data_IF_079618956763
#
_entry.id   IF_079618956763
#
_cell.length_a   1.000
_cell.length_b   1.000
_cell.length_c   1.000
_cell.angle_alpha   90.00
_cell.angle_beta   90.00
_cell.angle_gamma   90.00
#
_symmetry.space_group_name_H-M   'P 1'
#
loop_
_entity.id
_entity.type
_entity.pdbx_description
1 polymer ?
#
# COMPACT_ATOMS: atom_id res chain seq x y z
N UNK A 1 -11.52 37.17 51.40
CA UNK A 1 -11.76 35.41 50.84
C UNK A 1 -12.08 35.66 49.76
N UNK A 2 -12.32 36.57 48.84
CA UNK A 2 -12.75 36.71 47.53
C UNK A 2 -10.99 36.29 46.63
N UNK A 3 -10.19 37.00 46.95
CA UNK A 3 -9.23 36.69 46.33
C UNK A 3 -8.38 35.44 46.20
N UNK A 4 -8.84 34.23 46.66
CA UNK A 4 -8.19 33.37 46.71
C UNK A 4 -9.45 32.38 46.15
N UNK A 5 -10.11 32.64 46.40
CA UNK A 5 -11.22 31.80 45.01
C UNK A 5 -10.70 32.38 43.82
N UNK A 6 -10.42 33.30 43.51
CA UNK A 6 -10.34 33.35 41.86
C UNK A 6 -9.15 33.03 40.94
N UNK A 7 -8.25 32.53 41.94
CA UNK A 7 -6.73 31.71 41.73
C UNK A 7 -6.92 30.68 41.54
N UNK A 8 -8.20 29.71 42.51
CA UNK A 8 -8.32 28.70 42.05
C UNK A 8 -8.97 27.75 40.80
N UNK A 9 -9.98 28.95 40.60
CA UNK A 9 -10.71 28.89 39.46
C UNK A 9 -9.62 29.03 38.27
N UNK A 10 -8.79 30.10 38.04
CA UNK A 10 -7.93 30.19 37.36
C UNK A 10 -7.03 28.64 36.87
N UNK A 11 -6.29 28.28 38.02
CA UNK A 11 -5.65 27.02 38.28
C UNK A 11 -6.64 25.72 37.22
N UNK A 12 -7.87 25.85 37.91
CA UNK A 12 -8.52 24.87 37.71
C UNK A 12 -8.96 24.73 35.89
N UNK A 13 -9.06 25.87 35.33
CA UNK A 13 -9.47 26.04 33.48
C UNK A 13 -8.01 26.15 32.93
N UNK A 14 -6.66 26.37 33.34
CA UNK A 14 -5.40 25.93 32.89
C UNK A 14 -5.21 24.77 32.77
N UNK A 15 -5.64 24.30 34.56
CA UNK A 15 -5.47 22.54 34.12
C UNK A 15 -6.09 21.59 33.30
N UNK A 16 -7.58 22.10 33.01
CA UNK A 16 -8.45 22.03 31.74
C UNK A 16 -8.17 22.08 30.30
N UNK A 17 -6.84 23.24 30.26
CA UNK A 17 -6.66 23.45 29.08
C UNK A 17 -5.13 22.38 28.21
N UNK A 18 -4.65 21.73 29.55
CA UNK A 18 -3.57 20.77 29.43
C UNK A 18 -4.25 19.20 28.98
N UNK A 19 -5.66 18.62 29.58
CA UNK A 19 -6.06 17.83 29.37
C UNK A 19 -6.66 17.19 27.73
N UNK A 20 -6.38 18.32 26.69
CA UNK A 20 -7.11 18.57 25.15
C UNK A 20 -5.97 18.21 24.32
N UNK A 21 -4.50 17.40 25.03
CA UNK A 21 -3.62 17.33 23.97
C UNK A 21 -3.44 15.73 24.40
N UNK A 22 -3.28 14.89 23.32
CA UNK A 22 -2.79 15.01 22.08
C UNK A 22 -3.14 13.78 21.14
N UNK A 23 -4.31 14.36 20.34
CA UNK A 23 -4.69 13.10 19.56
C UNK A 23 -3.54 13.60 18.47
N UNK A 24 -2.84 12.51 17.71
CA UNK A 24 -1.72 12.89 16.98
C UNK A 24 -1.96 13.89 16.16
N UNK A 25 -1.53 14.69 15.50
CA UNK A 25 -1.57 15.80 14.58
C UNK A 25 -1.64 14.62 13.26
N UNK A 26 -2.65 14.98 12.15
CA UNK A 26 -2.76 14.20 10.72
C UNK A 26 -2.60 15.36 9.91
N UNK A 27 -2.20 14.86 8.77
CA UNK A 27 -2.00 15.58 7.42
C UNK A 27 -3.15 15.98 6.76
N UNK A 28 -2.84 16.87 6.35
CA UNK A 28 -4.85 17.24 5.78
C UNK A 28 -4.64 16.30 4.12
N UNK A 29 -5.93 16.70 3.64
CA UNK A 29 -6.46 15.96 2.71
C UNK A 29 -5.64 16.34 1.01
N UNK A 30 -5.16 17.46 0.95
CA UNK A 30 -4.54 18.36 0.13
C UNK A 30 -3.00 17.13 0.29
N UNK A 31 -2.56 17.64 1.10
CA UNK A 31 -0.88 17.51 1.24
C UNK A 31 -1.49 15.38 1.45
N UNK A 32 -2.02 14.80 1.78
CA UNK A 32 -2.42 13.40 1.10
C UNK A 32 -2.53 13.00 -0.40
N UNK A 33 -3.49 13.82 -0.63
CA UNK A 33 -3.73 13.87 -2.16
C UNK A 33 -2.11 13.81 -3.16
N UNK A 34 -1.63 14.69 -2.75
CA UNK A 34 -0.51 15.08 -3.19
C UNK A 34 0.98 13.55 -3.20
N UNK A 35 0.85 13.06 -1.70
CA UNK A 35 1.70 12.18 -1.78
C UNK A 35 0.94 10.91 -2.21
N UNK A 36 -0.23 10.53 -2.29
CA UNK A 36 -0.96 9.09 -2.60
C UNK A 36 -0.63 9.33 -4.74
N UNK A 37 -0.99 10.85 -5.20
CA UNK A 37 -0.67 10.77 -6.58
C UNK A 37 0.70 11.04 -7.16
N UNK A 38 1.87 11.33 -6.01
CA UNK A 38 3.00 11.56 -6.53
C UNK A 38 3.61 9.75 -6.80
N UNK A 39 2.88 8.68 -5.62
CA UNK A 39 3.24 7.60 -5.74
C UNK A 39 2.77 6.45 -7.19
N UNK A 40 1.71 7.05 -6.91
CA UNK A 40 0.53 6.30 -8.13
C UNK A 40 1.24 6.49 -9.58
N UNK A 41 1.49 7.72 -9.90
CA UNK A 41 2.36 8.87 -11.15
C UNK A 41 3.92 8.00 -10.85
N UNK A 42 4.82 7.37 -10.14
CA UNK A 42 6.01 7.28 -9.74
C UNK A 42 6.01 5.24 -10.45
N UNK A 43 4.76 4.94 -9.66
CA UNK A 43 4.55 3.47 -9.77
C UNK A 43 3.91 2.90 -11.05
N UNK A 44 2.90 3.95 -11.58
CA UNK A 44 2.52 3.17 -13.05
C UNK A 44 3.20 3.88 -14.41
N UNK A 45 4.09 4.97 -14.02
CA UNK A 45 4.21 6.03 -15.15
C UNK A 45 3.00 6.82 -15.91
N UNK A 46 2.41 7.17 -14.72
CA UNK A 46 0.93 7.96 -14.95
C UNK A 46 1.17 9.47 -14.57
N UNK A 47 0.38 10.22 -15.01
CA UNK A 47 0.34 11.81 -14.83
C UNK A 47 -1.00 12.19 -14.02
N UNK A 48 -1.41 11.84 -13.61
CA UNK A 48 -2.89 11.68 -12.48
C UNK A 48 -2.79 13.10 -11.96
N UNK A 49 -3.64 13.71 -12.12
CA UNK A 49 -3.72 14.88 -10.74
C UNK A 49 -4.93 15.36 -10.45
N UNK A 50 -6.32 14.17 -10.76
CA UNK A 50 -7.26 14.38 -10.03
C UNK A 50 -7.33 12.91 -9.15
N UNK A 51 -7.50 12.99 -7.92
CA UNK A 51 -8.57 11.93 -7.17
C UNK A 51 -9.24 12.39 -6.08
N UNK A 52 -10.12 11.16 -5.43
CA UNK A 52 -10.50 10.83 -4.56
C UNK A 52 -10.36 10.89 -3.40
N UNK A 53 -9.92 11.54 -1.92
CA UNK A 53 -9.23 10.88 -0.70
C UNK A 53 -10.09 10.87 0.26
N UNK A 54 -10.28 10.06 0.80
CA UNK A 54 -11.32 9.41 2.20
C UNK A 54 -10.45 9.17 2.97
N UNK A 55 -10.64 9.65 4.44
CA UNK A 55 -9.98 9.53 5.98
C UNK A 55 -10.71 8.31 6.58
N UNK A 56 -10.00 7.21 6.88
CA UNK A 56 -10.05 5.64 7.31
C UNK A 56 -9.45 5.66 8.77
N UNK A 57 -9.30 5.01 10.06
CA UNK A 57 -9.24 4.66 11.34
C UNK A 57 -9.10 3.10 11.06
N UNK A 58 -8.06 2.37 11.02
CA UNK A 58 -8.11 0.85 10.99
C UNK A 58 -7.55 0.47 12.96
N UNK A 59 -7.74 -0.39 13.15
CA UNK A 59 -7.68 -1.40 14.71
C UNK A 59 -6.20 -0.98 14.09
N UNK A 60 -5.54 -1.07 15.31
CA UNK A 60 -4.27 -1.12 15.10
C UNK A 60 -3.28 -2.52 15.39
N UNK A 61 -2.42 -2.88 15.03
CA UNK A 61 -1.75 -4.74 15.59
C UNK A 61 -0.87 -4.43 15.73
N UNK A 62 -0.63 -5.41 16.89
CA UNK A 62 0.23 -6.15 17.80
C UNK A 62 0.56 -7.46 17.55
N UNK A 63 1.95 -7.96 17.53
CA UNK A 63 2.81 -8.97 17.10
C UNK A 63 3.35 -10.05 18.49
N UNK A 64 3.02 -11.19 18.65
CA UNK A 64 3.75 -11.68 19.09
C UNK A 64 4.19 -13.12 19.08
N UNK A 65 5.71 -13.51 18.61
CA UNK A 65 6.23 -14.77 18.08
C UNK A 65 5.40 -14.54 16.20
N UNK A 66 5.42 -13.48 15.99
CA UNK A 66 4.95 -13.51 14.25
C UNK A 66 3.03 -13.86 14.41
N UNK A 67 2.63 -14.05 15.71
CA UNK A 67 1.00 -13.41 15.20
C UNK A 67 0.68 -12.19 15.55
N UNK A 68 -0.73 -11.86 14.78
CA UNK A 68 -1.37 -10.86 15.29
C UNK A 68 -1.99 -11.49 16.90
N UNK A 69 -1.93 -10.45 17.63
CA UNK A 69 -2.74 -10.62 18.77
C UNK A 69 -3.20 -9.00 18.98
N UNK A 70 -4.61 -8.63 19.81
CA UNK A 70 -5.07 -7.57 20.28
C UNK A 70 -5.07 -7.69 21.44
N UNK A 71 -4.15 -6.52 22.00
CA UNK A 71 -4.19 -6.48 23.49
C UNK A 71 -5.26 -5.18 23.78
N UNK A 72 -5.95 -4.75 22.87
CA UNK A 72 -6.90 -3.52 23.03
C UNK A 72 -6.80 -1.89 23.42
N UNK A 73 -4.75 -2.16 23.57
CA UNK A 73 -4.07 -0.55 23.83
C UNK A 73 -3.61 -0.53 22.59
N UNK A 74 -3.94 -1.05 21.04
CA UNK A 74 -3.49 -0.58 20.01
C UNK A 74 -3.92 0.99 19.77
N UNK A 75 -2.48 1.85 19.13
CA UNK A 75 -3.07 2.78 18.54
C UNK A 75 -3.41 2.53 17.34
N UNK A 76 -4.84 3.19 17.04
CA UNK A 76 -5.76 2.98 15.38
C UNK A 76 -4.54 3.35 14.50
N UNK A 77 -4.34 2.54 13.77
CA UNK A 77 -4.03 2.89 12.17
C UNK A 77 -4.51 4.07 11.48
N UNK A 78 -4.62 5.56 11.77
CA UNK A 78 -4.57 6.60 10.35
C UNK A 78 -4.15 6.70 9.62
N UNK A 79 -5.19 6.39 8.08
CA UNK A 79 -4.91 6.52 6.96
C UNK A 79 -5.76 7.18 6.17
N UNK A 80 -4.94 7.98 4.76
CA UNK A 80 -5.98 8.22 3.76
C UNK A 80 -5.67 7.46 2.62
N UNK A 81 -6.98 6.81 1.87
CA UNK A 81 -7.19 6.37 0.47
C UNK A 81 -7.32 7.21 -0.50
N UNK A 82 -6.30 7.80 -1.43
CA UNK A 82 -6.15 7.84 -2.62
C UNK A 82 -7.41 7.20 -3.69
N UNK A 83 -8.09 8.06 -4.35
CA UNK A 83 -8.66 7.21 -5.48
C UNK A 83 -9.02 7.80 -6.62
N UNK A 84 -7.93 7.37 -7.90
CA UNK A 84 -8.20 7.75 -9.01
C UNK A 84 -9.23 7.25 -9.95
N UNK A 85 -10.55 7.67 -9.90
CA UNK A 85 -11.44 6.86 -10.77
C UNK A 85 -11.53 6.73 -12.54
N UNK A 86 -11.66 5.60 -12.77
CA UNK A 86 -12.10 5.31 -14.62
C UNK A 86 -12.92 6.57 -14.83
N UNK A 87 -13.47 6.77 -16.44
CA UNK A 87 -14.56 7.67 -16.77
C UNK A 87 -15.66 6.94 -16.35
N UNK A 88 -16.07 5.77 -16.23
CA UNK A 88 -17.38 5.14 -15.78
C UNK A 88 -17.20 5.54 -14.42
N UNK A 89 -16.17 5.95 -13.37
CA UNK A 89 -16.38 6.01 -11.77
C UNK A 89 -15.71 4.57 -11.46
N UNK A 90 -15.14 3.56 -11.88
CA UNK A 90 -14.41 2.43 -11.76
C UNK A 90 -13.09 2.79 -10.80
N UNK A 91 -12.81 1.85 -9.64
CA UNK A 91 -11.34 2.10 -9.34
C UNK A 91 -9.96 1.98 -10.86
N UNK A 92 -9.62 3.08 -10.81
CA UNK A 92 -8.41 2.86 -11.75
C UNK A 92 -7.03 2.27 -11.01
N UNK A 93 -6.91 3.85 -10.39
CA UNK A 93 -5.35 3.70 -9.11
C UNK A 93 -6.19 3.87 -8.21
N UNK A 94 -5.43 3.21 -6.96
CA UNK A 94 -5.63 3.09 -5.50
C UNK A 94 -4.16 3.68 -4.65
N UNK A 95 -4.03 4.44 -3.56
CA UNK A 95 -3.17 4.54 -2.73
C UNK A 95 -3.65 4.10 -1.39
N UNK A 96 -2.56 4.01 -0.63
CA UNK A 96 -2.74 4.77 0.90
C UNK A 96 -1.64 5.26 1.21
N UNK A 97 -1.66 6.53 1.88
CA UNK A 97 -1.13 7.61 3.29
C UNK A 97 -1.00 7.23 4.08
N UNK A 98 0.16 7.40 5.22
CA UNK A 98 -0.24 7.39 6.55
C UNK A 98 -0.51 8.87 7.06
N UNK A 99 -2.02 8.92 7.10
CA UNK A 99 -2.26 10.09 7.72
C UNK A 99 -1.43 11.03 8.61
N UNK A 100 -0.94 10.24 9.97
CA UNK A 100 0.58 11.07 10.45
C UNK A 100 1.29 11.41 10.21
N UNK A 101 1.99 10.53 9.18
CA UNK A 101 3.19 11.06 8.42
C UNK A 101 3.45 11.28 6.89
N UNK A 102 2.16 11.54 6.62
CA UNK A 102 1.99 12.05 4.94
C UNK A 102 2.34 11.05 4.06
N UNK A 103 3.07 10.37 4.59
CA UNK A 103 4.01 9.15 3.70
C UNK A 103 2.77 8.55 3.52
N UNK A 104 2.81 8.76 1.27
CA UNK A 104 1.97 7.06 0.51
C UNK A 104 3.16 6.04 0.63
N UNK A 105 2.37 4.68 1.32
CA UNK A 105 3.22 3.30 1.42
C UNK A 105 2.78 2.13 0.67
N UNK A 106 1.87 2.62 0.22
CA UNK A 106 0.83 1.12 -1.10
C UNK A 106 0.26 1.98 -2.14
N UNK A 107 0.25 1.25 -3.23
CA UNK A 107 -0.23 1.58 -4.58
C UNK A 107 -0.53 0.51 -5.00
N UNK A 108 -2.11 0.74 -5.88
CA UNK A 108 -1.95 -0.45 -6.93
C UNK A 108 -3.10 -0.02 -8.04
N UNK A 109 -2.94 -0.75 -8.65
CA UNK A 109 -3.78 -0.90 -9.89
C UNK A 109 -4.95 -1.76 -10.62
N UNK A 110 -5.70 -1.25 -11.10
CA UNK A 110 -6.93 -2.23 -11.58
C UNK A 110 -6.56 -2.85 -12.52
N UNK A 111 -6.38 -4.29 -12.43
CA UNK A 111 -5.88 -4.99 -13.75
C UNK A 111 -6.84 -5.21 -14.63
N UNK A 112 -8.39 -4.95 -14.53
CA UNK A 112 -9.00 -5.04 -16.07
C UNK A 112 -8.41 -3.96 -17.09
N UNK A 113 -7.81 -3.04 -16.51
CA UNK A 113 -7.00 -2.06 -17.74
C UNK A 113 -5.72 -2.35 -17.95
N UNK A 114 -5.21 -3.92 -17.99
CA UNK A 114 -3.91 -4.70 -18.47
C UNK A 114 -4.61 -5.54 -19.76
N UNK A 115 -4.30 -4.71 -20.95
CA UNK A 115 -4.05 -5.23 -22.18
C UNK A 115 -2.83 -6.05 -22.60
N UNK A 116 -3.54 -7.14 -22.55
CA UNK A 116 -2.55 -8.48 -23.29
C UNK A 116 -2.29 -8.50 -24.62
N UNK A 117 -1.44 -9.03 -25.04
CA UNK A 117 -1.19 -9.31 -26.62
C UNK A 117 -1.97 -10.57 -26.77
N UNK A 118 -2.02 -10.70 -28.12
CA UNK A 118 -2.30 -11.76 -28.85
C UNK A 118 -1.33 -13.48 -27.94
N UNK A 119 0.06 -12.80 -28.09
CA UNK A 119 0.44 -14.49 -27.45
C UNK A 119 0.53 -14.35 -26.20
N UNK A 120 0.21 -13.61 -25.25
CA UNK A 120 0.12 -12.72 -24.02
C UNK A 120 -1.48 -13.88 -23.35
N UNK A 121 -2.62 -13.25 -24.34
CA UNK A 121 -3.86 -13.21 -24.16
C UNK A 121 -3.56 -15.41 -24.46
N UNK A 122 -3.27 -15.78 -25.27
CA UNK A 122 -2.95 -17.28 -25.64
C UNK A 122 -2.22 -18.27 -24.14
N UNK A 123 -1.40 -17.43 -23.90
CA UNK A 123 -0.35 -17.98 -22.76
C UNK A 123 -1.38 -18.37 -21.49
N UNK A 124 -2.17 -17.17 -21.06
CA UNK A 124 -3.57 -16.99 -20.00
C UNK A 124 -4.24 -17.91 -20.57
N UNK A 125 -5.18 -18.41 -21.66
CA UNK A 125 -5.87 -19.17 -22.17
C UNK A 125 -5.50 -20.40 -21.60
N UNK A 126 -4.55 -21.14 -21.83
CA UNK A 126 -3.44 -22.06 -21.58
C UNK A 126 -3.45 -22.48 -20.44
N UNK A 127 -4.22 -21.75 -19.10
CA UNK A 127 -4.27 -22.22 -17.85
C UNK A 127 -5.69 -22.67 -17.83
N UNK A 128 -7.06 -22.91 -18.71
CA UNK A 128 -7.94 -23.05 -18.95
C UNK A 128 -9.12 -22.63 -17.43
N UNK A 129 -9.60 -22.83 -17.07
CA UNK A 129 -10.40 -22.38 -15.53
C UNK A 129 -9.82 -22.33 -14.51
N UNK A 130 -10.41 -21.31 -13.74
CA UNK A 130 -10.03 -21.49 -12.40
C UNK A 130 -9.93 -22.72 -11.19
N UNK A 131 -11.37 -23.17 -11.73
CA UNK A 131 -11.95 -24.62 -10.86
C UNK A 131 -10.12 -25.63 -11.20
N UNK A 132 -9.67 -25.95 -12.26
CA UNK A 132 -8.58 -26.44 -12.69
C UNK A 132 -6.85 -26.14 -12.11
N UNK A 133 -7.36 -24.52 -11.80
CA UNK A 133 -6.05 -23.61 -12.07
C UNK A 133 -5.16 -24.31 -10.62
N UNK A 134 -4.12 -24.12 -11.05
CA UNK A 134 -2.50 -24.49 -9.61
C UNK A 134 -1.76 -24.02 -9.70
N UNK A 135 -0.99 -23.59 -8.66
CA UNK A 135 -0.28 -22.23 -8.67
C UNK A 135 1.22 -23.06 -8.54
N UNK A 136 1.03 -24.38 -8.28
CA UNK A 136 2.48 -25.56 -8.25
C UNK A 136 3.14 -25.27 -9.37
N UNK A 137 2.70 -25.03 -10.88
CA UNK A 137 3.30 -24.69 -12.21
C UNK A 137 4.10 -23.42 -12.27
N UNK A 138 3.86 -22.69 -11.55
CA UNK A 138 4.51 -20.84 -11.26
C UNK A 138 5.43 -20.76 -10.48
N UNK A 139 6.24 -22.20 -9.49
CA UNK A 139 7.57 -21.29 -9.74
C UNK A 139 8.71 -20.65 -10.38
N UNK A 140 8.50 -21.43 -11.69
CA UNK A 140 9.42 -20.96 -12.39
C UNK A 140 9.07 -19.45 -13.28
N UNK A 141 7.72 -19.21 -13.30
CA UNK A 141 7.46 -17.78 -13.11
C UNK A 141 7.51 -16.61 -11.98
N UNK A 142 6.93 -17.03 -11.35
CA UNK A 142 7.27 -16.45 -9.61
C UNK A 142 8.82 -16.18 -10.09
N UNK A 143 9.27 -16.91 -9.89
CA UNK A 143 10.90 -16.37 -10.22
C UNK A 143 11.35 -15.28 -11.50
N UNK A 144 10.56 -14.92 -12.34
CA UNK A 144 11.22 -14.40 -13.02
C UNK A 144 10.34 -12.94 -12.75
N UNK A 145 9.11 -13.07 -12.17
CA UNK A 145 7.86 -11.90 -11.94
C UNK A 145 9.14 -11.30 -10.35
N UNK A 146 9.96 -12.11 -9.64
CA UNK A 146 10.59 -11.90 -8.45
C UNK A 146 11.51 -10.80 -9.57
N UNK A 147 12.18 -11.14 -10.74
CA UNK A 147 13.41 -10.14 -11.37
C UNK A 147 12.72 -9.45 -11.80
N UNK A 148 11.69 -9.01 -12.53
CA UNK A 148 10.89 -7.62 -12.37
C UNK A 148 10.54 -6.77 -11.88
N UNK A 149 10.05 -7.53 -10.21
CA UNK A 149 10.37 -6.79 -9.42
C UNK A 149 11.45 -6.04 -8.81
N UNK A 150 12.75 -6.95 -8.84
CA UNK A 150 13.88 -6.26 -8.94
C UNK A 150 14.18 -5.44 -9.28
N UNK A 151 14.17 -5.73 -10.68
CA UNK A 151 14.63 -4.55 -11.89
C UNK A 151 13.91 -3.35 -11.78
N UNK A 152 12.59 -3.45 -11.77
CA UNK A 152 11.27 -2.06 -11.22
C UNK A 152 11.48 -1.25 -9.69
N UNK A 153 12.47 -2.01 -8.98
CA UNK A 153 12.89 -1.16 -7.88
C UNK A 153 13.96 -1.05 -7.86
N UNK A 154 15.10 -1.30 -8.75
CA UNK A 154 16.11 -0.95 -8.49
C UNK A 154 16.18 0.17 -9.70
N UNK A 155 15.40 0.60 -10.51
CA UNK A 155 15.25 1.64 -11.34
C UNK A 155 14.15 2.82 -11.11
N UNK A 156 13.26 2.74 -10.15
CA UNK A 156 12.39 3.86 -9.77
C UNK A 156 12.42 4.32 -8.72
N UNK A 157 12.58 3.25 -7.26
CA UNK A 157 12.16 4.34 -6.02
C UNK A 157 13.99 4.58 -5.65
N UNK A 158 14.20 3.31 -5.45
CA UNK A 158 15.90 3.49 -4.64
C UNK A 158 16.81 3.01 -5.29
N UNK A 159 17.55 3.96 -6.61
CA UNK A 159 18.40 3.37 -7.19
C UNK A 159 19.84 3.11 -6.70
N UNK A 160 20.09 4.14 -5.71
CA UNK A 160 21.25 4.34 -5.11
C UNK A 160 21.50 3.35 -4.07
N UNK A 161 20.67 2.40 -3.62
CA UNK A 161 20.57 1.46 -2.64
C UNK A 161 20.51 0.25 -3.13
N UNK A 162 21.75 -0.67 -3.03
CA UNK A 162 22.04 -2.25 -3.85
C UNK A 162 20.12 -2.85 -2.36
N UNK A 163 19.98 -3.41 -3.49
CA UNK A 163 19.75 -4.90 -3.20
C UNK A 163 20.04 -5.84 -2.16
N UNK A 164 19.66 -6.53 -1.56
CA UNK A 164 19.96 -7.55 -0.71
C UNK A 164 19.79 -8.46 -1.06
N UNK A 165 18.38 -9.20 -1.31
CA UNK A 165 17.89 -10.12 -1.69
C UNK A 165 16.24 -9.50 -2.38
N UNK A 166 15.97 -10.76 -3.32
CA UNK A 166 14.90 -10.33 -4.04
C UNK A 166 14.35 -12.20 -3.35
N UNK A 167 12.84 -11.76 -2.77
CA UNK A 167 12.49 -13.27 -2.16
C UNK A 167 10.89 -13.65 -2.88
N UNK A 168 10.57 -14.16 -3.74
CA UNK A 168 9.24 -14.74 -4.21
C UNK A 168 8.24 -14.95 -3.21
N UNK A 169 6.95 -14.74 -3.17
CA UNK A 169 6.22 -14.77 -1.93
C UNK A 169 4.87 -15.75 -2.41
N UNK A 170 4.40 -15.10 -2.65
CA UNK A 170 2.57 -15.91 -3.30
C UNK A 170 2.44 -15.79 -4.76
N UNK A 171 1.70 -16.63 -5.15
CA UNK A 171 1.01 -16.61 -6.53
C UNK A 171 -0.32 -16.59 -6.04
N UNK A 172 -1.12 -16.35 -6.94
CA UNK A 172 -2.71 -15.77 -6.60
C UNK A 172 -3.27 -15.45 -7.79
N UNK A 173 -4.90 -15.45 -7.71
CA UNK A 173 -5.85 -15.18 -8.65
C UNK A 173 -6.81 -15.76 -7.98
N UNK A 174 -8.38 -14.80 -8.71
CA UNK A 174 -9.47 -15.14 -8.27
C UNK A 174 -10.34 -15.53 -9.36
N UNK A 175 -11.66 -15.37 -9.28
CA UNK A 175 -13.02 -15.47 -10.35
C UNK A 175 -13.02 -13.73 -10.80
N UNK A 176 -12.45 -12.97 -10.61
CA UNK A 176 -12.76 -11.28 -10.82
C UNK A 176 -11.20 -11.26 -11.98
N UNK A 177 -9.92 -11.95 -11.59
CA UNK A 177 -8.97 -11.54 -12.36
C UNK A 177 -8.60 -12.78 -13.10
N UNK A 178 -8.93 -13.86 -13.26
CA UNK A 178 -9.16 -14.75 -13.83
C UNK A 178 -9.23 -14.63 -15.20
N UNK A 179 -7.98 -14.64 -16.87
CA UNK A 179 -6.92 -15.68 -16.72
C UNK A 179 -5.70 -14.87 -15.50
N UNK A 180 -5.96 -13.82 -15.12
CA UNK A 180 -4.61 -13.11 -14.92
C UNK A 180 -4.26 -13.25 -13.31
N UNK A 181 -3.00 -13.75 -12.83
CA UNK A 181 -2.14 -14.20 -12.16
C UNK A 181 -1.19 -13.30 -11.34
N UNK A 182 -1.76 -13.31 -10.24
CA UNK A 182 -0.76 -12.09 -8.99
C UNK A 182 0.57 -12.78 -8.46
N UNK A 183 1.54 -12.25 -8.67
CA UNK A 183 2.82 -13.09 -7.98
C UNK A 183 3.63 -11.89 -7.10
N UNK A 184 3.60 -12.18 -6.14
CA UNK A 184 4.19 -11.17 -5.17
C UNK A 184 6.00 -11.78 -4.76
N UNK A 185 6.76 -10.33 -4.57
CA UNK A 185 8.19 -10.69 -4.14
C UNK A 185 7.97 -9.59 -2.94
N UNK A 186 8.74 -10.19 -1.98
CA UNK A 186 9.54 -8.92 -1.57
C UNK A 186 11.16 -8.47 -1.92
N UNK A 187 11.17 -7.13 -1.97
CA UNK A 187 12.96 -6.67 -2.77
C UNK A 187 13.19 -6.43 -0.98
N UNK A 188 14.13 -6.68 -0.56
CA UNK A 188 15.16 -6.22 0.56
C UNK A 188 16.23 -5.49 0.19
N UNK A 189 16.05 -4.53 0.50
CA UNK A 189 17.47 -3.25 0.52
C UNK A 189 18.28 -3.83 1.86
N UNK A 190 19.44 -2.74 1.22
CA UNK A 190 20.67 -3.02 2.37
C UNK A 190 20.54 -2.15 3.50
N UNK A 191 19.34 -0.80 3.26
CA UNK A 191 19.36 0.47 3.68
C UNK A 191 18.22 -0.10 5.37
N UNK A 192 17.39 -1.58 4.89
CA UNK A 192 16.47 -2.18 5.86
C UNK A 192 15.25 -2.26 5.24
N UNK A 193 15.24 -1.59 3.73
CA UNK A 193 13.56 -0.96 3.23
C UNK A 193 12.57 -2.54 2.91
N UNK A 194 11.91 -2.88 3.37
CA UNK A 194 11.32 -3.79 2.29
C UNK A 194 10.04 -3.58 1.50
N UNK A 195 10.31 -3.74 0.52
CA UNK A 195 9.08 -4.02 -0.73
C UNK A 195 8.54 -4.89 -0.93
N UNK A 196 7.13 -4.96 -0.49
CA UNK A 196 6.17 -5.76 -1.28
C UNK A 196 5.87 -5.24 -2.71
N UNK A 197 6.35 -6.07 -3.96
CA UNK A 197 5.92 -5.88 -5.41
C UNK A 197 5.24 -6.77 -5.99
N UNK A 198 4.15 -6.43 -6.24
CA UNK A 198 3.05 -7.53 -7.17
C UNK A 198 3.39 -7.75 -9.07
N UNK A 199 3.44 -8.18 -9.36
CA UNK A 199 3.54 -8.63 -10.45
C UNK A 199 2.34 -9.09 -11.25
N UNK A 200 1.70 -8.96 -12.52
CA UNK A 200 0.46 -9.63 -12.70
C UNK A 200 1.35 -10.85 -14.44
N UNK A 201 1.07 -11.77 -14.02
CA UNK A 201 1.49 -12.88 -15.67
C UNK A 201 -0.17 -12.59 -16.10
N UNK A 202 -0.14 -12.80 -17.55
CA UNK A 202 1.35 -12.66 -18.21
C UNK A 202 2.04 -11.34 -18.73
N UNK A 203 1.42 -10.22 -18.57
CA UNK A 203 1.60 -9.17 -19.04
C UNK A 203 3.14 -8.41 -18.51
N UNK A 204 3.58 -9.57 -17.51
CA UNK A 204 4.28 -9.25 -16.32
C UNK A 204 5.09 -7.34 -15.90
N UNK A 205 3.40 -7.29 -15.87
CA UNK A 205 3.21 -5.52 -15.54
C UNK A 205 3.64 -5.41 -13.74
N UNK A 206 3.99 -4.58 -13.03
CA UNK A 206 4.43 -4.18 -11.81
C UNK A 206 2.73 -3.71 -11.34
N UNK A 207 1.71 -3.93 -10.74
CA UNK A 207 0.77 -3.92 -10.74
C UNK A 207 0.05 -3.22 -9.51
N UNK A 208 1.21 -3.91 -7.97
CA UNK A 208 1.03 -3.34 -7.12
C UNK A 208 2.37 -2.81 -6.12
N UNK A 209 2.59 -1.85 -5.25
CA UNK A 209 3.62 -1.67 -4.72
C UNK A 209 2.92 -1.70 -3.28
N UNK A 210 3.96 -1.91 -1.70
CA UNK A 210 3.43 -1.47 -0.47
C UNK A 210 5.15 -1.36 0.01
N UNK A 211 5.37 -0.86 0.81
CA UNK A 211 6.46 -0.45 1.69
C UNK A 211 5.76 -0.68 3.48
N UNK A 212 6.39 -2.47 3.11
CA UNK A 212 5.95 -3.05 4.34
C UNK A 212 6.45 -2.66 5.76
N UNK A 213 7.71 -1.33 5.76
CA UNK A 213 7.98 -1.20 7.48
C UNK A 213 7.93 0.42 8.11
N UNK A 214 6.64 0.96 7.53
CA UNK A 214 6.08 2.05 7.73
C UNK A 214 5.30 1.93 9.19
N UNK A 215 5.49 1.22 9.66
CA UNK A 215 4.87 0.89 11.07
C UNK A 215 5.57 1.55 12.55
N UNK A 216 6.39 2.43 12.13
CA UNK A 216 7.00 3.49 13.27
C UNK A 216 6.24 4.66 13.30
#
# INVERSE_FOLDING_TARGET
>A
MRKKANLLIVLILCGLLILTACAPKVVDEVEAKEAGLALINLAFRVKETEAEVKYFERAGESYKNGAVVQYGTEEPRRLYTVIVPTEDGDLLYYAEVNAVTGVAYRVQRNLSTIHLTQEQSAEAASLGTLNSFSTANFSEKAQDAARVAEEWVSERLESDVPILRTIPNNTFTDSEDFPLVRMDSYVLLENGTIDLVTVCWPSMDVVELALLNQGK
#
